data_IF_677739679740
#
_entry.id   IF_677739679740
#
_cell.length_a   1.000
_cell.length_b   1.000
_cell.length_c   1.000
_cell.angle_alpha   90.00
_cell.angle_beta   90.00
_cell.angle_gamma   90.00
#
_symmetry.space_group_name_H-M   'P 1'
#
loop_
_entity.id
_entity.type
_entity.pdbx_description
1 polymer ?
#
# COMPACT_ATOMS: atom_id res chain seq x y z
N UNK A 1 20.40 18.11 20.99
CA UNK A 1 19.12 17.36 20.79
C UNK A 1 18.54 17.02 19.21
N UNK A 2 18.71 18.40 18.73
CA UNK A 2 18.53 19.13 17.11
C UNK A 2 19.35 18.18 16.32
N UNK A 3 20.39 18.28 16.87
CA UNK A 3 21.40 17.66 15.44
C UNK A 3 21.37 15.87 15.80
N UNK A 4 20.83 15.43 16.83
CA UNK A 4 20.23 14.01 17.10
C UNK A 4 18.81 13.55 16.25
N UNK A 5 18.26 14.62 16.17
CA UNK A 5 17.19 14.33 15.14
C UNK A 5 17.19 14.49 14.07
N UNK A 6 18.24 14.88 13.53
CA UNK A 6 18.44 15.39 11.89
C UNK A 6 18.80 14.10 11.63
N UNK A 7 20.45 13.30 12.93
CA UNK A 7 20.79 12.22 12.09
C UNK A 7 19.54 11.09 12.04
N UNK A 8 18.59 11.32 12.85
CA UNK A 8 17.59 10.16 13.19
C UNK A 8 16.63 10.53 11.85
N UNK A 9 16.08 11.41 10.78
CA UNK A 9 15.57 11.50 9.82
C UNK A 9 16.33 11.30 8.83
N UNK A 10 17.93 11.55 8.98
CA UNK A 10 18.73 11.04 7.83
C UNK A 10 18.80 9.39 7.83
N UNK A 11 19.12 8.71 8.70
CA UNK A 11 18.85 7.12 8.89
C UNK A 11 17.18 6.26 8.44
N UNK A 12 16.50 7.23 8.56
CA UNK A 12 14.84 6.91 8.23
C UNK A 12 15.11 7.04 6.91
N UNK A 13 15.01 7.84 6.43
CA UNK A 13 15.51 8.18 4.60
C UNK A 13 16.35 7.69 4.15
N UNK A 14 17.53 7.30 4.74
CA UNK A 14 18.34 5.86 3.98
C UNK A 14 17.55 4.44 4.00
N UNK A 15 17.08 4.48 4.82
CA UNK A 15 16.07 2.68 5.16
C UNK A 15 15.15 3.11 4.39
N UNK A 16 14.46 4.28 3.75
CA UNK A 16 13.38 4.43 2.95
C UNK A 16 13.89 4.00 1.48
N UNK A 17 14.66 4.61 1.13
CA UNK A 17 15.60 4.31 -0.23
C UNK A 17 16.16 2.79 -0.17
N UNK A 18 16.69 2.28 0.61
CA UNK A 18 16.82 1.28 0.40
C UNK A 18 15.58 0.09 0.75
N UNK A 19 14.97 0.33 0.08
CA UNK A 19 13.47 -0.83 -0.08
C UNK A 19 14.22 -2.14 -0.50
N UNK A 20 13.70 -3.23 0.26
CA UNK A 20 14.21 -4.64 0.12
C UNK A 20 13.36 -5.25 -1.16
N UNK A 21 14.33 -6.40 -1.69
CA UNK A 21 13.87 -6.30 -3.62
C UNK A 21 12.32 -7.29 -3.30
N UNK A 22 11.90 -7.79 -2.29
CA UNK A 22 11.06 -8.39 -1.97
C UNK A 22 9.53 -7.65 -2.13
N UNK A 23 9.68 -6.48 -1.30
CA UNK A 23 8.61 -5.03 -1.53
C UNK A 23 8.54 -4.72 -2.53
N UNK A 24 9.55 -4.29 -3.50
CA UNK A 24 9.50 -3.86 -4.49
C UNK A 24 8.87 -4.91 -5.36
N UNK A 25 8.82 -5.88 -5.62
CA UNK A 25 8.78 -7.48 -6.65
C UNK A 25 6.75 -7.23 -6.15
N UNK A 26 7.03 -7.32 -4.84
CA UNK A 26 5.11 -7.85 -4.35
C UNK A 26 4.51 -6.43 -5.09
N UNK A 27 5.07 -4.97 -4.97
CA UNK A 27 4.70 -3.42 -5.32
C UNK A 27 4.68 -3.98 -6.56
N UNK A 28 5.51 -4.23 -7.46
CA UNK A 28 4.97 -4.66 -9.24
C UNK A 28 4.37 -5.32 -9.50
N UNK A 29 3.69 -6.86 -8.67
CA UNK A 29 3.36 -7.98 -8.69
C UNK A 29 1.83 -6.93 -8.63
N UNK A 30 1.88 -6.20 -7.75
CA UNK A 30 0.20 -6.04 -7.48
C UNK A 30 0.06 -4.81 -8.37
N UNK A 31 0.78 -3.80 -9.01
CA UNK A 31 0.20 -3.30 -9.63
C UNK A 31 0.14 -3.24 -11.13
N UNK A 32 0.83 -5.14 -11.82
CA UNK A 32 0.76 -5.44 -12.91
C UNK A 32 -0.56 -6.54 -12.71
N UNK A 33 -0.85 -6.70 -11.60
CA UNK A 33 -2.70 -7.35 -11.68
C UNK A 33 -3.52 -6.31 -12.30
N UNK A 34 -3.28 -5.37 -11.32
CA UNK A 34 -4.14 -4.09 -11.51
C UNK A 34 -4.48 -3.96 -12.59
N UNK A 35 -3.65 -3.33 -13.93
CA UNK A 35 -3.26 -3.47 -15.52
C UNK A 35 -4.30 -4.75 -15.84
N UNK A 36 -4.07 -5.83 -15.07
CA UNK A 36 -4.71 -7.39 -16.02
C UNK A 36 -6.25 -6.87 -15.65
N UNK A 37 -6.76 -6.39 -14.14
CA UNK A 37 -8.07 -5.92 -13.93
C UNK A 37 -8.76 -5.09 -14.90
N UNK A 38 -7.99 -3.85 -15.26
CA UNK A 38 -8.21 -3.05 -16.32
C UNK A 38 -8.72 -3.65 -18.00
N UNK A 39 -7.42 -4.45 -18.30
CA UNK A 39 -7.71 -4.98 -19.62
C UNK A 39 -9.15 -6.47 -19.40
N UNK A 40 -9.09 -6.91 -18.47
CA UNK A 40 -10.67 -7.50 -17.74
C UNK A 40 -12.15 -6.93 -17.94
N UNK A 41 -11.83 -6.15 -17.38
CA UNK A 41 -12.74 -5.05 -17.69
C UNK A 41 -13.23 -4.44 -18.97
N UNK A 42 -12.33 -4.23 -19.69
CA UNK A 42 -12.19 -3.91 -21.13
C UNK A 42 -13.23 -5.03 -21.65
N UNK A 43 -12.80 -5.97 -21.99
CA UNK A 43 -12.53 -7.08 -22.47
C UNK A 43 -14.50 -7.97 -21.96
N UNK A 44 -14.58 -7.38 -21.12
CA UNK A 44 -15.96 -7.96 -20.50
C UNK A 44 -17.06 -6.80 -21.32
N UNK A 45 -16.50 -4.89 -21.36
CA UNK A 45 -17.36 -4.26 -22.36
C UNK A 45 -17.67 -4.62 -23.47
N UNK A 46 -16.23 -5.43 -24.16
CA UNK A 46 -16.29 -5.62 -25.78
C UNK A 46 -16.95 -6.58 -26.41
N UNK A 47 -17.32 -7.62 -25.10
CA UNK A 47 -18.17 -8.74 -25.57
C UNK A 47 -19.54 -8.57 -25.09
N UNK A 48 -20.14 -7.47 -24.20
CA UNK A 48 -21.16 -7.15 -24.63
C UNK A 48 -21.71 -5.42 -25.06
N UNK A 49 -22.13 -5.71 -26.02
CA UNK A 49 -22.82 -4.96 -26.96
C UNK A 49 -23.93 -4.31 -26.97
N UNK A 50 -24.34 -3.98 -25.78
CA UNK A 50 -25.75 -3.14 -25.70
C UNK A 50 -26.02 -2.24 -24.57
N UNK A 51 -25.09 -2.13 -23.81
CA UNK A 51 -25.57 -1.28 -22.62
C UNK A 51 -26.04 0.49 -22.86
N UNK A 52 -27.05 0.77 -21.94
CA UNK A 52 -27.59 1.84 -22.07
C UNK A 52 -26.31 3.22 -22.05
N UNK A 53 -26.09 4.30 -22.40
CA UNK A 53 -24.98 5.18 -22.10
C UNK A 53 -24.84 5.47 -20.75
N UNK A 54 -26.09 5.88 -20.01
CA UNK A 54 -25.76 5.88 -18.70
C UNK A 54 -24.64 4.99 -17.47
N UNK A 55 -25.36 3.33 -17.93
CA UNK A 55 -23.94 2.77 -17.88
C UNK A 55 -22.97 2.83 -17.77
N UNK A 56 -22.58 2.98 -18.92
CA UNK A 56 -21.28 3.15 -19.79
C UNK A 56 -20.38 3.85 -18.92
N UNK A 57 -21.05 5.16 -18.46
CA UNK A 57 -20.17 6.28 -17.77
C UNK A 57 -20.12 6.13 -16.23
N UNK A 58 -21.21 5.16 -15.58
CA UNK A 58 -21.01 5.00 -14.20
C UNK A 58 -19.73 4.17 -14.12
N UNK A 59 -19.59 3.16 -15.00
CA UNK A 59 -18.99 1.99 -15.13
C UNK A 59 -17.30 2.57 -15.19
N UNK A 60 -17.10 3.63 -15.97
CA UNK A 60 -15.87 4.50 -16.52
C UNK A 60 -15.30 5.31 -15.31
N UNK A 61 -16.47 5.96 -14.52
CA UNK A 61 -16.01 6.79 -13.58
C UNK A 61 -15.90 5.87 -12.63
N UNK A 62 -16.21 4.73 -11.69
CA UNK A 62 -16.22 3.83 -11.15
C UNK A 62 -15.02 3.36 -11.46
N UNK A 63 -13.93 2.87 -12.53
CA UNK A 63 -13.25 1.93 -12.85
C UNK A 63 -12.08 3.14 -12.75
N UNK A 64 -12.00 4.10 -12.82
CA UNK A 64 -11.69 5.47 -12.85
C UNK A 64 -10.49 5.50 -11.58
N UNK A 65 -11.52 5.57 -10.31
CA UNK A 65 -11.77 5.74 -9.20
C UNK A 65 -10.83 4.54 -8.70
N UNK A 66 -11.95 3.85 -9.06
CA UNK A 66 -10.76 1.89 -8.77
C UNK A 66 -9.66 2.57 -8.68
N UNK A 67 -9.12 2.52 -9.97
CA UNK A 67 -7.58 2.43 -10.21
C UNK A 67 -6.82 3.50 -9.75
N UNK A 68 -7.47 4.35 -9.12
CA UNK A 68 -6.34 5.88 -8.28
C UNK A 68 -6.01 5.29 -6.98
N UNK A 69 -7.48 4.40 -6.68
CA UNK A 69 -7.35 3.86 -5.05
C UNK A 69 -6.06 2.71 -4.95
N UNK A 70 -6.11 1.61 -6.16
CA UNK A 70 -5.38 0.43 -6.28
C UNK A 70 -3.90 1.10 -6.66
N UNK A 71 -3.95 2.02 -7.60
CA UNK A 71 -2.17 2.68 -7.51
C UNK A 71 -1.71 3.82 -6.13
N UNK A 72 -2.38 3.65 -5.76
CA UNK A 72 -2.22 4.70 -4.41
C UNK A 72 -1.72 3.95 -3.57
N UNK A 73 -2.05 2.60 -3.26
CA UNK A 73 -1.75 1.86 -1.87
C UNK A 73 -0.39 1.17 -1.91
N UNK A 74 0.43 0.31 -3.53
CA UNK A 74 1.38 0.21 -3.33
C UNK A 74 2.21 1.53 -3.14
N UNK A 75 1.74 2.93 -3.72
CA UNK A 75 2.71 3.71 -3.79
C UNK A 75 3.05 4.09 -2.24
N UNK A 76 1.73 4.24 -1.01
CA UNK A 76 2.37 3.96 0.02
C UNK A 76 2.95 3.04 0.57
N UNK A 77 2.59 1.95 0.87
CA UNK A 77 3.76 0.44 0.86
C UNK A 77 5.10 1.24 0.61
N UNK A 78 5.50 1.76 -0.50
CA UNK A 78 7.02 2.00 -1.00
C UNK A 78 7.74 2.58 0.05
N UNK A 79 6.16 3.47 0.44
CA UNK A 79 7.13 4.71 1.21
C UNK A 79 7.71 4.00 2.96
N UNK A 80 7.15 3.13 3.11
CA UNK A 80 7.12 2.17 4.30
C UNK A 80 6.11 2.40 5.43
N UNK A 81 4.90 2.86 5.14
CA UNK A 81 3.64 2.85 5.75
C UNK A 81 2.74 1.76 6.16
N UNK A 82 3.12 1.52 7.22
CA UNK A 82 2.47 -0.41 7.74
C UNK A 82 0.98 0.02 7.47
N UNK A 83 0.33 0.93 7.35
CA UNK A 83 -0.94 0.74 7.19
C UNK A 83 -1.45 0.88 6.04
N UNK A 84 -0.64 1.11 4.77
CA UNK A 84 -1.48 0.55 3.77
C UNK A 84 -1.16 -0.78 3.49
N UNK A 85 -0.62 -1.76 3.77
CA UNK A 85 -0.41 -2.85 4.05
C UNK A 85 -1.52 -3.39 4.21
N UNK A 86 -2.06 -2.65 5.96
CA UNK A 86 -3.04 -2.99 6.07
C UNK A 86 -4.71 -2.84 5.44
N UNK A 87 -4.67 -1.86 4.68
CA UNK A 87 -5.64 -1.99 3.77
C UNK A 87 -5.85 -3.00 2.85
N UNK A 88 -4.53 -2.88 2.20
CA UNK A 88 -4.39 -3.92 1.02
C UNK A 88 -4.91 -5.52 1.81
N UNK A 89 -4.29 -5.41 2.57
CA UNK A 89 -5.04 -6.97 3.00
C UNK A 89 -6.09 -7.07 3.39
N UNK A 90 -6.82 -6.34 4.04
CA UNK A 90 -8.70 -6.26 4.25
C UNK A 90 -8.73 -6.08 2.77
N UNK A 91 -8.55 -5.19 1.70
CA UNK A 91 -9.02 -5.29 0.14
C UNK A 91 -8.93 -6.73 -0.04
N UNK A 92 -7.85 -6.94 0.09
CA UNK A 92 -7.50 -8.65 -1.19
C UNK A 92 -8.38 -9.77 -0.18
N UNK A 93 -8.49 -10.20 0.92
CA UNK A 93 -8.94 -11.21 1.54
C UNK A 93 -10.68 -11.31 1.22
N UNK A 94 -11.34 -10.82 0.94
CA UNK A 94 -12.54 -10.93 0.30
C UNK A 94 -12.93 -10.97 -1.18
N UNK A 95 -12.04 -10.24 -1.54
CA UNK A 95 -11.73 -10.26 -3.22
C UNK A 95 -11.42 -11.38 -3.33
N UNK A 96 -10.06 -12.40 -2.79
CA UNK A 96 -9.74 -13.48 -2.99
C UNK A 96 -10.87 -14.65 -3.27
N UNK A 97 -11.50 -14.53 -1.77
CA UNK A 97 -12.70 -15.49 -1.79
C UNK A 97 -13.96 -15.33 -2.89
N UNK A 98 -14.53 -14.11 -3.19
CA UNK A 98 -15.30 -14.09 -4.11
C UNK A 98 -14.87 -14.20 -5.47
N UNK A 99 -13.38 -14.41 -5.77
CA UNK A 99 -13.07 -14.66 -6.99
C UNK A 99 -13.27 -16.53 -7.36
N UNK A 100 -13.13 -17.47 -6.54
CA UNK A 100 -13.17 -18.90 -6.38
C UNK A 100 -14.73 -19.08 -6.70
N UNK A 101 -15.56 -18.17 -6.46
CA UNK A 101 -17.22 -18.32 -6.81
C UNK A 101 -17.74 -17.60 -7.99
N UNK A 102 -16.41 -16.47 -8.62
CA UNK A 102 -17.00 -16.19 -9.69
C UNK A 102 -16.17 -16.45 -10.89
N UNK A 103 -15.55 -17.46 -11.24
CA UNK A 103 -13.83 -17.65 -11.79
C UNK A 103 -14.81 -19.15 -12.88
N UNK A 104 -15.87 -19.35 -12.41
CA UNK A 104 -16.74 -20.77 -13.08
C UNK A 104 -17.01 -19.70 -14.41
N UNK A 105 -17.90 -18.74 -14.11
CA UNK A 105 -18.82 -17.65 -14.02
C UNK A 105 -17.72 -17.12 -15.54
N UNK A 106 -16.40 -16.65 -15.41
CA UNK A 106 -15.62 -16.17 -16.32
C UNK A 106 -14.90 -17.08 -17.39
N UNK A 107 -15.02 -18.30 -16.70
CA UNK A 107 -14.32 -19.29 -18.43
C UNK A 107 -16.20 -18.98 -18.56
N UNK A 108 -17.07 -19.65 -18.19
CA UNK A 108 -18.65 -19.49 -19.01
C UNK A 108 -18.38 -18.55 -20.31
N UNK A 109 -18.20 -17.06 -19.68
CA UNK A 109 -18.01 -16.60 -20.80
C UNK A 109 -17.53 -15.83 -21.80
N UNK A 110 -16.09 -16.68 -21.43
CA UNK A 110 -15.04 -16.30 -22.32
C UNK A 110 -13.70 -17.30 -21.95
N UNK A 111 -13.27 -18.14 -22.66
CA UNK A 111 -11.75 -18.54 -22.02
C UNK A 111 -10.84 -17.72 -21.48
N UNK A 112 -11.01 -16.56 -22.62
CA UNK A 112 -9.89 -15.50 -22.84
C UNK A 112 -9.48 -14.90 -21.42
N UNK A 113 -11.26 -14.52 -21.40
CA UNK A 113 -11.59 -13.52 -20.01
C UNK A 113 -11.47 -14.60 -18.88
N UNK A 114 -11.41 -15.81 -18.93
CA UNK A 114 -11.46 -17.02 -17.44
C UNK A 114 -9.53 -16.82 -17.64
N UNK A 115 -8.67 -16.87 -18.62
CA UNK A 115 -7.18 -16.79 -18.45
C UNK A 115 -7.04 -16.02 -18.15
N UNK A 116 -7.24 -14.31 -18.09
CA UNK A 116 -6.48 -13.23 -18.29
C UNK A 116 -6.90 -13.09 -16.44
N UNK A 117 -8.13 -13.43 -15.95
CA UNK A 117 -8.31 -13.43 -14.67
C UNK A 117 -7.89 -13.86 -13.89
N UNK A 118 -7.75 -15.37 -13.88
CA UNK A 118 -7.25 -16.53 -13.00
C UNK A 118 -5.57 -15.74 -12.71
N UNK A 119 -5.11 -14.93 -14.14
CA UNK A 119 -3.06 -15.03 -14.58
C UNK A 119 -3.54 -13.34 -13.20
N UNK A 120 -4.45 -12.48 -13.21
CA UNK A 120 -4.70 -11.71 -12.92
C UNK A 120 -4.59 -11.76 -11.03
N UNK A 121 -5.36 -12.68 -10.65
CA UNK A 121 -5.20 -13.17 -9.32
C UNK A 121 -4.50 -13.91 -8.88
N UNK A 122 -3.96 -14.71 -9.53
CA UNK A 122 -2.43 -15.34 -9.50
C UNK A 122 -1.12 -14.63 -8.95
N UNK A 123 -1.00 -13.29 -10.22
CA UNK A 123 -0.29 -11.84 -9.38
C UNK A 123 -0.70 -11.51 -8.35
N UNK A 124 -1.81 -11.08 -7.65
CA UNK A 124 -2.08 -10.45 -6.96
C UNK A 124 -1.65 -11.21 -5.41
N UNK A 125 -2.38 -12.95 -5.35
CA UNK A 125 -1.63 -13.61 -4.87
C UNK A 125 -0.45 -13.61 -4.67
N UNK A 126 0.63 -13.80 -4.96
CA UNK A 126 1.44 -14.01 -4.86
C UNK A 126 2.39 -12.21 -4.26
N UNK A 127 1.27 -11.46 -4.86
CA UNK A 127 2.36 -10.09 -4.30
C UNK A 127 1.51 -9.84 -2.85
N UNK A 128 0.64 -10.71 -2.94
CA UNK A 128 -0.02 -10.41 -1.18
C UNK A 128 1.01 -11.33 -0.30
N UNK A 129 1.73 -12.33 -0.81
CA UNK A 129 2.74 -13.73 0.09
C UNK A 129 3.72 -12.54 0.21
N UNK A 130 4.13 -12.04 -0.83
CA UNK A 130 5.64 -11.50 -0.97
C UNK A 130 5.58 -10.34 0.40
N UNK A 131 4.39 -9.53 0.82
CA UNK A 131 3.97 -8.72 1.71
C UNK A 131 4.10 -9.21 2.83
N UNK A 132 3.64 -10.82 2.94
CA UNK A 132 3.48 -11.41 4.31
C UNK A 132 4.91 -12.08 5.09
N UNK A 133 6.00 -12.07 4.02
CA UNK A 133 7.15 -12.41 3.84
C UNK A 133 8.38 -12.08 5.49
N UNK A 134 9.10 -12.71 5.98
CA UNK A 134 9.55 -12.23 7.27
C UNK A 134 10.31 -10.75 6.81
N UNK A 135 11.45 -11.00 5.43
CA UNK A 135 12.05 -9.64 5.75
C UNK A 135 11.13 -8.73 4.76
N UNK A 136 9.79 -8.60 4.49
CA UNK A 136 9.47 -6.94 4.45
C UNK A 136 8.44 -6.56 5.68
N UNK A 137 8.09 -8.13 6.36
CA UNK A 137 7.94 -7.72 8.36
C UNK A 137 9.48 -6.97 8.76
N UNK A 138 10.05 -7.36 9.14
CA UNK A 138 11.17 -6.73 9.30
C UNK A 138 11.72 -5.17 8.66
N UNK A 139 11.55 -4.96 7.80
CA UNK A 139 11.96 -3.59 7.24
C UNK A 139 10.72 -2.77 7.49
N UNK A 140 9.59 -3.61 7.80
CA UNK A 140 8.36 -2.17 7.87
C UNK A 140 8.82 -2.11 9.46
N UNK A 141 9.27 -2.97 10.28
CA UNK A 141 9.22 -2.78 11.98
C UNK A 141 10.48 -1.52 11.63
N UNK A 142 11.59 -2.30 11.27
CA UNK A 142 12.59 -1.03 11.50
C UNK A 142 11.87 0.35 11.59
N UNK A 143 11.20 0.68 10.14
CA UNK A 143 10.58 1.99 9.77
C UNK A 143 10.22 2.34 11.38
N UNK A 144 9.41 1.36 11.77
CA UNK A 144 8.23 1.70 12.66
C UNK A 144 9.69 2.32 14.03
N UNK A 145 10.21 1.46 14.30
CA UNK A 145 11.04 2.08 15.64
C UNK A 145 11.66 3.01 15.59
N UNK A 146 12.17 3.58 14.67
CA UNK A 146 12.85 4.51 14.27
C UNK A 146 11.82 5.86 14.57
N UNK A 147 10.89 6.09 13.59
CA UNK A 147 9.76 6.96 13.48
C UNK A 147 9.09 6.82 15.08
N UNK A 148 9.46 5.88 16.30
CA UNK A 148 8.61 5.75 17.57
C UNK A 148 9.77 6.39 18.23
N UNK A 149 11.31 6.53 17.80
CA UNK A 149 12.22 7.11 18.54
C UNK A 149 12.12 8.46 18.39
N UNK A 150 11.81 9.10 17.20
CA UNK A 150 12.07 10.67 16.84
C UNK A 150 10.71 11.25 17.49
N UNK A 151 9.35 10.53 17.73
CA UNK A 151 8.39 11.13 17.93
C UNK A 151 9.18 11.03 19.76
N UNK A 152 8.83 10.07 20.61
CA UNK A 152 9.45 10.27 21.97
C UNK A 152 10.28 11.02 22.28
N UNK A 153 11.54 11.23 21.26
CA UNK A 153 12.60 12.44 21.52
C UNK A 153 12.48 13.63 21.67
N UNK A 154 11.07 14.25 20.64
CA UNK A 154 10.48 15.80 20.18
C UNK A 154 9.22 15.32 21.30
N UNK A 155 8.79 15.36 22.14
CA UNK A 155 7.70 14.71 23.11
C UNK A 155 8.94 15.44 24.25
N UNK A 156 10.15 15.20 24.63
CA UNK A 156 10.90 15.05 25.69
C UNK A 156 11.49 16.36 25.72
N UNK A 157 11.99 16.67 24.19
CA UNK A 157 12.19 18.05 23.69
C UNK A 157 11.40 19.21 24.23
N UNK A 158 9.87 19.36 24.32
CA UNK A 158 9.00 20.23 24.91
C UNK A 158 8.36 20.16 26.02
N UNK A 159 8.88 18.95 26.70
CA UNK A 159 8.55 19.00 28.25
C UNK A 159 9.20 19.12 29.12
N UNK A 160 10.62 19.84 28.87
CA UNK A 160 12.10 20.33 29.71
C UNK A 160 11.22 21.15 30.59
N UNK A 161 10.70 21.22 31.86
CA UNK A 161 10.56 22.62 32.77
C UNK A 161 11.47 23.38 32.41
N UNK A 162 11.04 24.65 32.19
CA UNK A 162 11.39 25.70 32.51
C UNK A 162 11.77 26.32 33.77
N UNK A 163 12.19 25.34 34.90
CA UNK A 163 12.59 25.95 35.91
C UNK A 163 14.03 25.66 35.79
N UNK A 164 14.90 25.60 35.14
CA UNK A 164 16.26 25.64 35.18
C UNK A 164 17.15 27.02 34.68
N UNK A 165 15.99 27.99 34.36
CA UNK A 165 16.67 29.28 34.04
C UNK A 165 16.60 30.44 34.90
N UNK A 166 16.15 30.40 36.06
CA UNK A 166 16.38 31.08 37.53
C UNK A 166 17.03 30.59 38.24
N UNK A 167 18.56 30.59 37.88
CA UNK A 167 19.63 30.46 39.09
C UNK A 167 20.50 31.87 39.17
N UNK A 168 19.73 32.65 39.34
CA UNK A 168 20.06 34.26 39.86
C UNK A 168 20.27 34.29 40.78
N UNK A 169 21.32 34.27 42.03
CA UNK A 169 21.57 34.63 43.13
C UNK A 169 21.13 35.89 43.26
N UNK A 170 19.83 36.07 44.04
CA UNK A 170 19.56 37.41 44.32
C UNK A 170 20.54 37.70 45.66
N UNK A 171 21.61 38.28 45.15
CA UNK A 171 22.42 39.22 46.53
C UNK A 171 21.75 40.22 46.68
N UNK A 172 21.61 40.60 48.04
CA UNK A 172 21.64 42.77 48.54
C UNK A 172 20.24 42.39 48.94
#
# INVERSE_FOLDING_TARGET
>A
MENEIDNYKMKLDSLRNKIPFTVNLATILIISSFYLGVLNFLLIKYTKFNDSNVINIISIIGMTLLMTICCLIPFFMRKGKNWARLIYLILVAPGLIFYIFSIILNFRLNVILGSVSTMQYILQLIGFILLLMKDTNDWFKDIKALKNFTIKNTETSHNKPISAVNGVPFLG
#
